data_IF_188044978460
#
_entry.id   IF_188044978460
#
_cell.length_a   1.000
_cell.length_b   1.000
_cell.length_c   1.000
_cell.angle_alpha   90.00
_cell.angle_beta   90.00
_cell.angle_gamma   90.00
#
_symmetry.space_group_name_H-M   'P 1'
#
loop_
_entity.id
_entity.type
_entity.pdbx_description
1 polymer ?
#
# COMPACT_ATOMS: atom_id res chain seq x y z
N UNK A 1 22.41 -8.92 4.78
CA UNK A 1 20.61 -9.05 5.13
C UNK A 1 20.33 -8.23 4.45
N UNK A 2 19.18 -8.62 3.37
CA UNK A 2 18.77 -8.75 2.49
C UNK A 2 17.23 -7.97 2.65
N UNK A 3 17.10 -7.17 3.50
CA UNK A 3 15.40 -6.37 4.08
C UNK A 3 15.36 -5.08 3.51
N UNK A 4 13.95 -4.77 3.62
CA UNK A 4 13.86 -3.57 3.23
C UNK A 4 13.18 -3.22 4.37
N UNK A 5 13.66 -1.42 4.66
CA UNK A 5 12.86 -0.12 5.60
C UNK A 5 11.39 0.28 5.16
N UNK A 6 10.41 0.13 5.58
CA UNK A 6 9.11 0.71 5.57
C UNK A 6 8.76 1.62 6.52
N UNK A 7 8.64 2.71 5.95
CA UNK A 7 7.84 4.09 6.77
C UNK A 7 6.84 4.23 6.31
N UNK A 8 5.97 5.33 7.49
CA UNK A 8 4.62 5.99 7.69
C UNK A 8 4.30 7.15 7.62
N UNK A 9 5.42 8.18 7.51
CA UNK A 9 5.10 9.29 7.88
C UNK A 9 4.81 10.17 6.31
N UNK A 10 4.72 9.73 4.66
CA UNK A 10 4.58 10.05 3.60
C UNK A 10 2.80 10.10 3.98
N UNK A 11 2.50 8.88 4.06
CA UNK A 11 0.71 8.25 3.93
C UNK A 11 -0.04 8.55 4.84
N UNK A 12 0.79 8.95 6.21
CA UNK A 12 0.02 9.59 7.06
C UNK A 12 -0.20 10.96 6.94
N UNK A 13 0.79 12.00 6.85
CA UNK A 13 0.57 12.99 6.23
C UNK A 13 -0.27 13.31 5.21
N UNK A 14 -1.07 12.50 4.41
CA UNK A 14 -1.58 12.28 2.82
C UNK A 14 -2.88 12.28 3.33
N UNK A 15 -2.96 11.55 4.86
CA UNK A 15 -4.61 10.94 5.58
C UNK A 15 -4.71 9.87 5.59
N UNK A 16 -4.03 8.80 5.60
CA UNK A 16 -4.34 7.64 5.63
C UNK A 16 -4.25 6.91 6.82
N UNK A 17 -4.72 6.44 7.16
CA UNK A 17 -5.56 5.91 8.65
C UNK A 17 -5.27 4.34 8.85
N UNK A 18 -5.56 3.78 9.90
CA UNK A 18 -5.04 2.00 10.29
C UNK A 18 -5.92 1.50 9.84
N UNK A 19 -6.98 1.23 8.98
CA UNK A 19 -7.88 0.52 8.35
C UNK A 19 -7.11 0.53 6.76
N UNK A 20 -6.22 1.96 6.70
CA UNK A 20 -5.74 1.73 5.08
C UNK A 20 -4.62 0.91 5.42
N UNK A 21 -3.62 1.08 6.30
CA UNK A 21 -2.37 0.65 6.71
C UNK A 21 -2.87 -1.08 6.39
N UNK A 22 -3.88 -1.73 6.79
CA UNK A 22 -4.37 -3.33 7.15
C UNK A 22 -4.21 -3.86 5.14
N UNK A 23 -4.97 -2.88 4.42
CA UNK A 23 -5.16 -2.81 3.11
C UNK A 23 -3.36 -2.85 2.38
N UNK A 24 -2.48 -2.19 2.79
CA UNK A 24 -1.02 -1.89 2.73
C UNK A 24 -0.27 -3.02 3.37
N UNK A 25 -0.92 -3.51 4.28
CA UNK A 25 0.59 -4.88 4.67
C UNK A 25 0.32 -6.25 3.90
N UNK A 26 -1.25 -6.45 3.35
CA UNK A 26 -1.91 -6.99 2.84
C UNK A 26 -1.15 -7.47 1.39
N UNK A 27 -1.30 -6.16 0.74
CA UNK A 27 -0.49 -5.50 -0.67
C UNK A 27 0.59 -5.81 -0.37
N UNK A 28 1.46 -5.60 0.67
CA UNK A 28 2.97 -5.76 0.64
C UNK A 28 3.42 -6.86 0.67
N UNK A 29 2.19 -8.03 1.51
CA UNK A 29 2.87 -9.67 1.86
C UNK A 29 2.32 -10.12 0.62
N UNK A 30 1.51 -9.94 -0.21
CA UNK A 30 0.82 -10.61 -1.96
C UNK A 30 1.71 -10.05 -2.59
N UNK A 31 2.74 -9.56 -2.79
CA UNK A 31 4.00 -8.67 -3.72
C UNK A 31 5.00 -9.22 -3.21
N UNK A 32 5.36 -9.69 -1.98
CA UNK A 32 6.57 -10.34 -1.61
C UNK A 32 6.38 -11.43 -1.78
N UNK A 33 4.94 -12.66 -1.67
CA UNK A 33 5.00 -13.91 -1.58
C UNK A 33 4.49 -14.63 -3.23
N UNK A 34 3.44 -14.21 -3.81
CA UNK A 34 2.91 -14.22 -5.00
C UNK A 34 2.79 -13.72 -5.99
N UNK A 35 3.65 -12.21 -6.25
CA UNK A 35 3.55 -11.37 -7.23
C UNK A 35 3.07 -11.80 -8.59
N UNK A 36 3.45 -12.79 -9.39
CA UNK A 36 2.22 -12.69 -10.90
C UNK A 36 1.04 -13.06 -10.36
N UNK A 37 0.75 -13.99 -9.53
CA UNK A 37 -0.68 -14.30 -9.64
C UNK A 37 -1.89 -13.18 -8.86
N UNK A 38 -0.78 -12.22 -8.01
CA UNK A 38 -1.53 -10.82 -7.41
C UNK A 38 -1.32 -9.61 -8.27
N UNK A 39 -1.12 -9.36 -9.13
CA UNK A 39 0.03 -8.44 -9.23
C UNK A 39 -1.30 -7.35 -9.43
N UNK A 40 -2.25 -7.77 -10.24
CA UNK A 40 -3.67 -6.57 -11.04
C UNK A 40 -4.73 -6.56 -9.24
N UNK A 41 -4.52 -7.29 -8.75
CA UNK A 41 -5.59 -7.22 -7.49
C UNK A 41 -4.26 -6.02 -6.35
N UNK A 42 -3.01 -6.00 -6.19
CA UNK A 42 -2.11 -5.13 -5.52
C UNK A 42 -2.26 -3.53 -6.35
N UNK A 43 -2.25 -3.79 -7.71
CA UNK A 43 -2.52 -2.29 -8.39
C UNK A 43 -3.76 -2.21 -8.64
N UNK A 44 -5.04 -2.42 -8.45
CA UNK A 44 -6.17 -2.24 -8.16
C UNK A 44 -6.04 -1.34 -6.73
N UNK A 45 -5.93 -2.42 -5.50
CA UNK A 45 -6.39 -1.87 -4.12
C UNK A 45 -5.06 -0.74 -4.33
N UNK A 46 -4.29 -0.66 -4.53
CA UNK A 46 -3.41 0.97 -4.43
C UNK A 46 -3.58 2.06 -5.29
N UNK A 47 -4.43 1.59 -6.31
CA UNK A 47 -5.12 2.83 -6.90
C UNK A 47 -6.08 3.44 -6.73
N UNK A 48 -6.94 2.57 -5.95
CA UNK A 48 -8.09 2.70 -5.00
C UNK A 48 -7.64 3.75 -3.61
N UNK A 49 -6.85 3.20 -2.88
CA UNK A 49 -6.45 3.76 -2.07
C UNK A 49 -5.35 5.20 -2.33
N UNK A 50 -4.73 5.33 -3.54
CA UNK A 50 -4.30 6.92 -4.15
C UNK A 50 -5.32 7.69 -4.20
N UNK A 51 -7.00 7.17 -5.02
CA UNK A 51 -7.83 7.95 -5.37
C UNK A 51 -8.59 8.46 -3.97
N UNK A 52 -8.81 7.40 -2.94
CA UNK A 52 -9.45 7.94 -1.75
C UNK A 52 -8.40 9.16 -1.02
N UNK A 53 -7.63 9.23 -1.37
CA UNK A 53 -6.54 9.99 -0.51
C UNK A 53 -5.54 11.11 -1.46
N UNK A 54 -6.59 11.80 -2.19
CA UNK A 54 -5.49 13.02 -2.79
C UNK A 54 -4.10 13.39 -2.22
N UNK A 55 -3.13 13.45 -3.10
CA UNK A 55 -1.62 14.34 -2.44
C UNK A 55 -2.22 15.62 -2.45
N UNK A 56 -2.17 16.57 -3.63
CA UNK A 56 -2.58 17.76 -3.09
C UNK A 56 -4.13 18.24 -3.19
N UNK A 57 -4.87 18.62 -2.73
CA UNK A 57 -6.62 18.83 -2.15
C UNK A 57 -6.30 20.47 -2.67
#
# INVERSE_FOLDING_TARGET
>A
TSGIRIGTPAVTSRGFDVADMEIIADCIRKTATSFEATADEVRFAVAALCKKHPLYS
#
